data_IF_770035315332
#
_entry.id   IF_770035315332
#
_cell.length_a   1.000
_cell.length_b   1.000
_cell.length_c   1.000
_cell.angle_alpha   90.00
_cell.angle_beta   90.00
_cell.angle_gamma   90.00
#
_symmetry.space_group_name_H-M   'P 1'
#
loop_
_entity.id
_entity.type
_entity.pdbx_description
1 polymer ?
#
# COMPACT_ATOMS: atom_id res chain seq x y z
N UNK A 1 -1.58 -10.21 -5.41
CA UNK A 1 -1.88 -9.43 -4.89
C UNK A 1 -3.31 -8.78 -4.37
N UNK A 2 -3.38 -7.99 -3.35
CA UNK A 2 -4.94 -7.62 -3.44
C UNK A 2 -5.24 -6.45 -3.81
N UNK A 3 -6.29 -6.35 -4.38
CA UNK A 3 -6.86 -4.52 -4.55
C UNK A 3 -7.68 -4.37 -3.79
N UNK A 4 -7.76 -2.81 -3.45
CA UNK A 4 -8.73 -2.11 -2.56
C UNK A 4 -8.88 -0.78 -2.58
N UNK A 5 -10.41 -0.52 -2.44
CA UNK A 5 -10.62 0.92 -2.97
C UNK A 5 -10.00 2.10 -1.62
N UNK A 6 -9.78 1.62 -1.16
CA UNK A 6 -9.06 2.85 0.63
C UNK A 6 -8.52 2.37 0.63
N UNK A 7 -7.69 2.95 1.67
CA UNK A 7 -5.88 2.70 2.34
C UNK A 7 -6.34 2.23 3.84
N UNK A 8 -7.13 2.63 4.61
CA UNK A 8 -7.73 1.22 5.41
C UNK A 8 -7.83 0.32 5.36
N UNK A 9 -8.93 -0.30 4.12
CA UNK A 9 -9.24 -1.53 3.88
C UNK A 9 -8.08 -2.00 3.76
N UNK A 10 -6.70 -1.80 2.39
CA UNK A 10 -5.21 -2.17 2.04
C UNK A 10 -4.56 -2.39 3.56
N UNK A 11 -4.90 -1.80 4.64
CA UNK A 11 -4.06 -1.62 5.77
C UNK A 11 -4.23 -2.79 6.77
N UNK A 12 -5.71 -3.03 6.48
CA UNK A 12 -6.20 -3.63 7.21
C UNK A 12 -5.85 -5.19 6.78
N UNK A 13 -5.54 -5.52 5.74
CA UNK A 13 -5.30 -6.61 5.39
C UNK A 13 -3.32 -6.59 5.69
N UNK A 14 -2.97 -5.99 5.38
CA UNK A 14 -1.27 -5.96 5.14
C UNK A 14 -1.08 -6.15 6.80
N UNK A 15 -1.32 -5.32 7.64
CA UNK A 15 -1.27 -5.69 9.41
C UNK A 15 -1.37 -7.36 9.44
N UNK A 16 -1.80 -8.15 9.06
CA UNK A 16 -1.93 -9.50 8.97
C UNK A 16 -0.49 -10.21 8.19
N UNK A 17 0.12 -9.25 7.75
CA UNK A 17 1.17 -10.04 6.57
C UNK A 17 2.66 -9.31 7.47
N UNK A 18 3.13 -7.85 7.53
CA UNK A 18 3.53 -7.14 8.31
C UNK A 18 3.42 -7.17 9.66
N UNK A 19 4.50 -6.61 10.79
CA UNK A 19 4.56 -5.83 11.54
C UNK A 19 4.99 -4.44 11.64
N UNK A 20 5.81 -3.54 10.73
CA UNK A 20 6.01 -2.66 10.39
C UNK A 20 6.58 -2.22 8.90
N UNK A 21 6.19 -0.34 8.67
CA UNK A 21 6.19 -0.52 7.07
C UNK A 21 7.07 1.01 7.08
N UNK A 22 7.81 1.31 6.26
CA UNK A 22 8.22 2.51 6.35
C UNK A 22 7.50 2.94 4.93
N UNK A 23 7.38 4.75 5.30
CA UNK A 23 6.89 5.31 3.74
C UNK A 23 8.31 5.58 2.93
N UNK A 24 7.92 5.43 1.65
CA UNK A 24 9.14 5.96 0.26
C UNK A 24 9.57 6.92 0.46
N UNK A 25 8.74 8.32 1.08
CA UNK A 25 9.20 9.38 0.83
C UNK A 25 10.12 10.03 2.34
N UNK A 26 9.84 9.33 2.92
CA UNK A 26 10.49 9.80 4.51
C UNK A 26 11.27 8.39 5.25
N UNK A 27 11.72 8.67 6.11
CA UNK A 27 12.42 8.18 7.09
C UNK A 27 11.24 7.75 7.76
N UNK A 28 9.98 7.70 8.23
CA UNK A 28 8.91 7.48 8.85
C UNK A 28 8.65 6.40 8.84
N UNK A 29 8.53 5.51 9.80
CA UNK A 29 7.81 4.16 10.00
C UNK A 29 6.41 4.01 10.78
N UNK A 30 5.51 3.01 10.32
CA UNK A 30 4.37 2.99 10.71
C UNK A 30 4.33 1.51 11.29
N UNK A 31 3.71 1.37 12.24
CA UNK A 31 4.03 -0.19 13.21
C UNK A 31 2.04 -0.20 13.06
N UNK A 32 2.29 -2.00 13.12
CA UNK A 32 0.53 -2.56 12.86
C UNK A 32 -0.54 -1.84 13.94
N UNK A 33 0.09 -1.26 15.42
CA UNK A 33 -0.54 -1.04 16.07
C UNK A 33 -1.45 0.75 15.95
N UNK A 34 -0.83 1.47 15.35
CA UNK A 34 -0.68 2.86 14.74
C UNK A 34 -1.46 2.65 13.40
N UNK A 35 -1.19 2.26 12.35
CA UNK A 35 -1.07 2.30 10.85
C UNK A 35 -2.20 2.22 10.57
N UNK A 36 -3.03 1.21 11.02
CA UNK A 36 -4.72 1.65 10.83
C UNK A 36 -5.77 2.93 10.83
N UNK A 37 -5.20 3.67 12.55
CA UNK A 37 -5.83 5.05 12.82
C UNK A 37 -5.61 5.75 11.42
N UNK A 38 -3.95 6.04 11.83
CA UNK A 38 -3.58 7.08 10.70
C UNK A 38 -4.06 6.56 8.78
N UNK A 39 -4.76 5.03 8.74
CA UNK A 39 -4.91 5.11 7.01
C UNK A 39 -6.41 5.65 7.42
N UNK A 40 -7.24 5.18 8.20
CA UNK A 40 -8.76 6.25 8.34
C UNK A 40 -8.36 7.50 8.55
N UNK A 41 -7.91 8.20 9.17
CA UNK A 41 -7.61 9.57 9.42
C UNK A 41 -7.36 10.05 7.52
N UNK A 42 -6.30 9.21 6.59
CA UNK A 42 -5.92 9.57 5.42
C UNK A 42 -6.94 9.74 4.24
N UNK A 43 -7.84 8.45 4.46
CA UNK A 43 -9.28 8.21 3.81
C UNK A 43 -10.17 9.37 4.16
N UNK A 44 -10.45 9.86 5.13
CA UNK A 44 -11.43 10.87 5.42
C UNK A 44 -10.82 12.52 4.59
N UNK A 45 -9.73 12.26 4.43
CA UNK A 45 -9.09 13.61 3.93
C UNK A 45 -8.67 13.13 2.45
N UNK A 46 -8.55 12.15 1.71
CA UNK A 46 -8.19 11.89 0.25
C UNK A 46 -9.32 12.07 -0.57
N UNK A 47 -9.43 12.59 -1.80
CA UNK A 47 -10.18 12.69 -2.99
C UNK A 47 -9.83 11.84 -4.06
N UNK A 48 -9.64 10.68 -3.61
CA UNK A 48 -9.15 9.65 -4.77
C UNK A 48 -10.02 9.20 -6.00
N UNK A 49 -9.83 9.58 -7.07
CA UNK A 49 -10.76 9.07 -7.96
C UNK A 49 -11.32 7.73 -7.83
N UNK A 50 -12.21 7.49 -8.51
CA UNK A 50 -13.33 6.27 -8.34
C UNK A 50 -12.72 5.01 -8.82
N UNK A 51 -11.61 4.92 -9.76
CA UNK A 51 -10.76 4.25 -11.09
C UNK A 51 -9.46 4.08 -10.04
N UNK A 52 -9.33 4.69 -9.21
CA UNK A 52 -8.05 4.31 -8.21
C UNK A 52 -8.28 3.50 -7.37
N UNK A 53 -7.15 2.10 -6.97
CA UNK A 53 -7.17 1.77 -5.56
C UNK A 53 -5.80 0.92 -5.30
N UNK A 54 -5.44 0.39 -3.92
CA UNK A 54 -4.61 0.05 -3.01
C UNK A 54 -4.35 -1.05 -3.81
N UNK A 55 -3.38 -1.65 -3.64
CA UNK A 55 -2.72 -2.89 -3.86
C UNK A 55 -1.74 -3.80 -2.37
N UNK A 56 -2.47 -5.07 -2.20
CA UNK A 56 -1.19 -5.24 -0.98
C UNK A 56 -0.43 -6.15 -1.59
N UNK A 57 0.79 -6.11 -1.29
CA UNK A 57 1.39 -7.27 -1.88
C UNK A 57 1.69 -8.55 -1.16
N UNK A 58 2.11 -10.10 -1.27
CA UNK A 58 1.97 -10.91 -0.20
C UNK A 58 2.97 -10.12 0.59
N UNK A 59 4.06 -9.65 0.65
CA UNK A 59 4.47 -9.20 2.07
C UNK A 59 4.42 -7.96 2.61
N UNK A 60 2.98 -7.47 2.62
CA UNK A 60 2.36 -6.88 3.15
C UNK A 60 3.03 -5.23 2.66
N UNK A 61 3.76 -5.13 1.71
CA UNK A 61 3.83 -3.81 1.14
C UNK A 61 2.58 -3.47 0.36
N UNK A 62 2.35 -2.03 0.30
CA UNK A 62 0.72 -1.49 -0.21
C UNK A 62 1.49 -0.15 -0.85
N UNK A 63 0.83 -0.51 -2.24
CA UNK A 63 1.05 0.52 -3.50
C UNK A 63 -0.43 1.34 -3.85
N UNK A 64 -0.25 2.11 -4.13
CA UNK A 64 -1.14 2.85 -4.83
C UNK A 64 -1.44 2.84 -6.54
N UNK A 65 -2.59 3.10 -7.50
CA UNK A 65 -2.71 2.94 -8.94
C UNK A 65 -3.73 3.91 -8.94
N UNK A 66 -3.44 4.50 -9.78
CA UNK A 66 -4.37 5.50 -10.37
C UNK A 66 -4.41 4.50 -12.03
N UNK A 67 -5.56 5.19 -12.93
CA UNK A 67 -5.83 4.68 -14.44
C UNK A 67 -5.64 3.63 -14.30
N UNK A 68 -6.57 2.63 -13.89
CA UNK A 68 -6.77 1.11 -13.83
C UNK A 68 -5.46 0.48 -13.90
N UNK A 69 -4.53 0.74 -13.31
CA UNK A 69 -3.55 0.18 -12.78
C UNK A 69 -2.24 -0.06 -14.11
N UNK A 70 -2.08 1.50 -14.64
CA UNK A 70 -0.78 1.35 -15.84
C UNK A 70 0.05 1.43 -14.71
N UNK A 71 0.45 2.30 -13.56
CA UNK A 71 1.29 1.97 -12.63
C UNK A 71 1.10 2.01 -11.68
N UNK A 72 2.21 1.13 -10.74
CA UNK A 72 1.91 1.62 -9.14
C UNK A 72 3.08 2.34 -8.38
N UNK A 73 2.40 3.14 -7.79
CA UNK A 73 3.96 3.44 -7.17
C UNK A 73 3.46 3.04 -5.71
N UNK A 74 4.40 2.11 -5.19
CA UNK A 74 4.65 1.83 -3.99
C UNK A 74 4.84 2.54 -2.65
N UNK A 75 3.96 2.88 -2.03
CA UNK A 75 3.97 3.91 -0.91
C UNK A 75 4.85 3.33 0.61
N UNK A 76 4.20 2.07 0.74
CA UNK A 76 4.69 1.67 1.89
C UNK A 76 5.32 0.50 2.00
N UNK A 77 6.58 0.32 2.02
CA UNK A 77 7.32 -1.05 1.95
C UNK A 77 7.53 -1.80 3.36
N UNK A 78 8.25 -2.52 3.59
CA UNK A 78 8.48 -3.53 5.08
C UNK A 78 9.51 -2.31 5.62
N UNK A 79 9.66 -2.44 6.35
CA UNK A 79 10.40 -1.54 7.01
C UNK A 79 11.82 -2.71 7.63
N UNK A 80 11.63 -3.94 7.92
CA UNK A 80 12.61 -4.93 7.69
C UNK A 80 13.34 -5.33 5.92
N UNK A 81 12.57 -5.06 5.26
CA UNK A 81 13.17 -5.43 3.67
C UNK A 81 12.43 -4.60 2.93
N UNK A 82 13.43 -3.34 2.83
CA UNK A 82 13.29 -2.00 1.46
C UNK A 82 13.82 -2.69 0.15
N UNK A 83 14.21 -3.96 0.05
CA UNK A 83 15.03 -4.63 -1.07
C UNK A 83 13.90 -5.18 -2.30
N UNK A 84 12.81 -5.49 -1.48
CA UNK A 84 11.89 -6.27 -1.91
C UNK A 84 11.81 -5.93 -3.28
N UNK A 85 11.94 -6.10 -4.61
CA UNK A 85 11.33 -6.54 -5.99
C UNK A 85 9.98 -6.54 -6.15
N UNK A 86 9.21 -5.29 -6.25
CA UNK A 86 7.79 -5.18 -6.84
C UNK A 86 7.38 -4.42 -7.99
N UNK A 87 6.17 -5.25 -8.41
CA UNK A 87 5.69 -4.79 -9.98
C UNK A 87 5.86 -3.72 -10.05
N UNK A 88 6.11 -3.16 -11.15
CA UNK A 88 6.09 -1.58 -11.27
C UNK A 88 4.57 -1.22 -12.28
N UNK A 89 3.83 -2.17 -12.62
CA UNK A 89 2.10 -2.45 -12.92
C UNK A 89 1.86 -3.56 -13.20
N UNK A 90 0.19 -3.17 -12.57
CA UNK A 90 -0.50 -4.93 -13.08
C UNK A 90 -0.06 -5.98 -14.01
N UNK A 91 -0.13 -4.89 -15.44
CA UNK A 91 0.35 -6.18 -16.69
C UNK A 91 1.53 -7.19 -16.08
N UNK A 92 2.75 -6.34 -15.37
CA UNK A 92 3.65 -7.01 -14.69
C UNK A 92 3.15 -8.11 -13.46
N UNK A 93 2.44 -7.89 -12.81
CA UNK A 93 1.62 -8.71 -11.45
C UNK A 93 1.45 -10.34 -12.46
N UNK A 94 0.65 -9.85 -13.45
CA UNK A 94 -0.25 -10.85 -14.12
C UNK A 94 0.48 -11.70 -14.88
N UNK A 95 1.61 -11.72 -15.53
CA UNK A 95 2.38 -12.37 -16.72
C UNK A 95 3.22 -13.01 -15.71
#
# INVERSE_FOLDING_TARGET
MKKYPTLFEAVKDAINLCDSWRFMYADEIYYKDNFLGIAQVYDEDSMADEDSFYIVAPSGAIGFSEDEGETIEWLFVRADNQKEKLPSSLAEMEG
#
